data_IF_238371103107
#
_entry.id   IF_238371103107
#
_cell.length_a   1.000
_cell.length_b   1.000
_cell.length_c   1.000
_cell.angle_alpha   90.00
_cell.angle_beta   90.00
_cell.angle_gamma   90.00
#
_symmetry.space_group_name_H-M   'P 1'
#
loop_
_entity.id
_entity.type
_entity.pdbx_description
1 polymer ?
#
# COMPACT_ATOMS: atom_id res chain seq x y z
N UNK A 1 -16.30 -17.73 2.15
CA UNK A 1 -15.14 -17.18 1.70
C UNK A 1 -16.12 -16.41 0.50
N UNK A 2 -15.58 -15.01 0.67
CA UNK A 2 -15.95 -14.24 -0.07
C UNK A 2 -15.09 -13.82 -1.63
N UNK A 3 -15.11 -13.68 -2.26
CA UNK A 3 -13.95 -13.03 -3.33
C UNK A 3 -14.72 -12.17 -3.70
N UNK A 4 -13.87 -10.50 -3.91
CA UNK A 4 -14.13 -9.09 -4.31
C UNK A 4 -12.99 -9.02 -5.60
N UNK A 5 -13.75 -8.10 -6.41
CA UNK A 5 -12.79 -7.46 -7.70
C UNK A 5 -13.27 -6.49 -7.85
N UNK A 6 -11.94 -5.87 -7.30
CA UNK A 6 -12.22 -3.77 -7.31
C UNK A 6 -10.94 -3.55 -8.48
N UNK A 7 -10.95 -3.12 -8.88
CA UNK A 7 -9.63 -2.43 -10.01
C UNK A 7 -9.04 -1.65 -8.79
N UNK A 8 -7.72 -1.76 -8.97
CA UNK A 8 -6.53 -1.02 -8.08
C UNK A 8 -6.73 0.53 -7.95
N UNK A 9 -7.56 1.61 -9.19
CA UNK A 9 -7.88 3.26 -8.98
C UNK A 9 -8.89 2.99 -8.22
N UNK A 10 -9.91 1.92 -7.74
CA UNK A 10 -10.75 1.86 -6.59
C UNK A 10 -10.21 1.65 -5.37
N UNK A 11 -9.15 0.92 -5.53
CA UNK A 11 -8.45 0.34 -4.21
C UNK A 11 -7.57 1.56 -3.63
N UNK A 12 -7.21 2.64 -4.30
CA UNK A 12 -6.11 3.78 -4.54
C UNK A 12 -6.96 4.78 -3.93
N UNK A 13 -8.36 4.82 -4.31
CA UNK A 13 -9.01 5.40 -4.17
C UNK A 13 -9.88 5.83 -2.74
N UNK A 14 -10.10 4.43 -2.22
CA UNK A 14 -10.39 3.95 -1.16
C UNK A 14 -9.51 4.19 0.33
N UNK A 15 -8.44 4.04 -0.04
CA UNK A 15 -7.11 4.58 0.57
C UNK A 15 -7.14 5.68 0.70
N UNK A 16 -6.57 6.78 -0.15
CA UNK A 16 -6.78 8.18 -0.20
C UNK A 16 -7.64 8.52 0.91
N UNK A 17 -9.34 8.31 0.88
CA UNK A 17 -10.28 8.39 1.26
C UNK A 17 -10.52 8.00 3.28
N UNK A 18 -9.94 6.93 2.96
CA UNK A 18 -10.03 6.34 4.46
C UNK A 18 -8.62 6.21 5.85
N UNK A 19 -7.43 6.22 4.78
CA UNK A 19 -6.03 6.78 5.33
C UNK A 19 -5.58 7.69 6.16
N UNK A 20 -5.36 8.18 6.92
CA UNK A 20 -5.13 9.25 7.55
C UNK A 20 -3.43 9.26 7.73
N UNK A 21 -3.27 9.89 6.41
CA UNK A 21 -1.54 10.01 6.26
C UNK A 21 -1.36 11.87 6.05
N UNK A 22 -0.32 12.18 5.83
CA UNK A 22 -0.33 13.34 5.88
C UNK A 22 -0.39 14.09 4.20
N UNK A 23 -1.58 14.31 4.04
CA UNK A 23 -2.20 14.81 2.45
C UNK A 23 -1.55 15.96 2.12
N UNK A 24 -0.79 16.56 2.95
CA UNK A 24 0.25 17.84 2.28
C UNK A 24 1.09 17.45 1.63
N UNK A 25 1.46 15.90 2.34
CA UNK A 25 2.77 15.26 1.74
C UNK A 25 2.39 14.71 0.61
N UNK A 26 1.74 13.53 0.49
CA UNK A 26 1.48 12.20 -0.34
C UNK A 26 -0.29 13.22 -1.52
N UNK A 27 0.58 13.70 -2.69
CA UNK A 27 -0.19 14.58 -3.68
C UNK A 27 -1.39 14.01 -4.50
N UNK A 28 -0.90 12.93 -5.19
CA UNK A 28 -1.27 11.53 -5.79
C UNK A 28 -1.02 10.18 -5.75
N UNK A 29 -1.94 9.09 -5.47
CA UNK A 29 -1.60 7.72 -5.95
C UNK A 29 -2.26 7.59 -7.62
N UNK A 30 -1.69 6.63 -8.24
CA UNK A 30 -2.27 6.30 -9.58
C UNK A 30 -1.50 4.93 -9.97
N UNK A 31 -2.54 3.92 -10.61
CA UNK A 31 -2.02 3.30 -11.35
C UNK A 31 -1.50 2.95 -12.24
N UNK A 32 -0.43 2.43 -12.53
CA UNK A 32 0.88 3.06 -13.61
C UNK A 32 0.25 1.42 -14.77
N UNK A 33 -0.17 0.81 -14.37
CA UNK A 33 -0.17 -0.96 -15.21
C UNK A 33 -0.86 -1.76 -13.43
N UNK A 34 -0.84 -2.87 -14.19
CA UNK A 34 -0.73 -4.44 -13.05
C UNK A 34 -0.48 -4.72 -11.88
N UNK A 35 0.74 -3.92 -12.20
CA UNK A 35 1.52 -4.41 -11.01
C UNK A 35 2.28 -3.09 -10.24
N UNK A 36 1.98 -2.13 -11.48
CA UNK A 36 2.76 -0.51 -10.70
C UNK A 36 1.89 0.57 -10.15
N UNK A 37 2.45 1.25 -8.86
CA UNK A 37 1.38 2.27 -8.32
C UNK A 37 2.86 3.35 -8.19
N UNK A 38 2.00 4.15 -9.11
CA UNK A 38 2.93 5.49 -8.60
C UNK A 38 2.28 6.28 -7.38
N UNK A 39 3.43 7.16 -6.74
CA UNK A 39 3.00 7.64 -5.35
C UNK A 39 3.64 9.11 -5.62
N UNK A 40 2.99 10.12 -5.55
CA UNK A 40 4.04 11.59 -6.05
C UNK A 40 3.58 12.33 -4.45
N UNK A 41 4.84 12.19 -3.93
CA UNK A 41 4.89 12.79 -2.89
C UNK A 41 5.41 14.45 -2.59
N UNK A 42 4.88 15.29 -2.11
CA UNK A 42 5.73 16.79 -2.08
C UNK A 42 6.39 17.11 -1.16
N UNK A 43 6.98 17.81 -0.88
CA UNK A 43 8.48 18.04 -0.16
C UNK A 43 8.45 19.44 -0.13
N UNK A 44 7.40 20.19 0.50
CA UNK A 44 7.54 21.56 0.99
C UNK A 44 7.44 22.07 -0.58
N UNK A 45 8.73 22.99 -0.51
CA UNK A 45 8.95 23.98 -1.74
C UNK A 45 9.62 23.27 -2.46
N UNK A 46 9.92 22.12 -2.47
CA UNK A 46 10.41 21.18 -3.39
C UNK A 46 9.78 20.48 -4.49
N UNK A 47 10.27 20.59 -5.59
CA UNK A 47 10.05 19.55 -6.69
C UNK A 47 9.77 18.02 -5.80
N UNK A 48 7.58 17.95 -6.65
CA UNK A 48 7.52 16.53 -5.75
C UNK A 48 8.65 15.46 -6.47
N UNK A 49 8.26 14.67 -5.65
CA UNK A 49 8.90 13.17 -5.84
C UNK A 49 7.70 12.36 -6.10
N UNK A 50 8.25 11.47 -7.89
CA UNK A 50 7.36 10.54 -8.03
C UNK A 50 8.50 8.96 -7.35
N UNK A 51 7.44 8.14 -6.96
CA UNK A 51 7.89 6.91 -6.54
C UNK A 51 7.13 5.77 -6.94
N UNK A 52 7.96 4.61 -7.46
CA UNK A 52 6.85 3.56 -8.44
C UNK A 52 7.48 2.40 -7.60
N UNK A 53 6.46 1.86 -6.72
CA UNK A 53 6.06 0.47 -6.49
C UNK A 53 5.82 -0.23 -7.37
N UNK A 54 6.30 -1.45 -7.53
CA UNK A 54 5.99 -2.75 -7.92
C UNK A 54 5.52 -3.71 -7.09
N UNK A 55 4.20 -4.22 -6.87
CA UNK A 55 3.41 -5.37 -6.59
C UNK A 55 4.59 -6.69 -6.50
N UNK A 56 5.10 -7.04 -5.80
CA UNK A 56 5.31 -8.14 -5.88
C UNK A 56 4.90 -9.55 -5.16
N UNK A 57 4.79 -9.58 -4.31
CA UNK A 57 3.36 -10.82 -3.81
C UNK A 57 2.83 -10.57 -2.62
N UNK A 58 1.59 -11.43 -2.04
CA UNK A 58 0.92 -11.13 -1.08
C UNK A 58 1.61 -12.37 -0.22
N UNK A 59 1.94 -12.61 1.25
CA UNK A 59 2.22 -13.48 1.82
C UNK A 59 1.98 -13.60 3.21
N UNK A 60 1.18 -14.07 3.98
CA UNK A 60 0.81 -14.30 5.43
C UNK A 60 0.30 -12.89 6.16
N UNK A 61 -0.22 -12.30 5.27
CA UNK A 61 -1.09 -11.18 5.62
C UNK A 61 -0.31 -10.04 5.35
N UNK A 62 0.77 -10.49 4.67
CA UNK A 62 1.54 -8.65 4.43
C UNK A 62 1.41 -8.67 3.16
N UNK A 63 1.51 -7.06 2.43
CA UNK A 63 2.00 -7.08 0.81
C UNK A 63 3.08 -6.76 0.53
N UNK A 64 4.22 -7.30 -0.05
CA UNK A 64 5.36 -6.78 -0.73
C UNK A 64 5.29 -6.25 -2.22
N UNK A 65 5.96 -4.87 -2.09
CA UNK A 65 6.01 -4.22 -2.75
C UNK A 65 8.34 -3.83 -3.21
N UNK A 66 8.14 -3.75 -4.17
CA UNK A 66 9.88 -3.58 -4.78
C UNK A 66 9.48 -1.93 -4.75
N UNK A 67 10.05 -1.01 -4.77
CA UNK A 67 10.52 0.17 -5.49
C UNK A 67 11.71 0.08 -6.38
N UNK A 68 10.53 0.55 -7.53
CA UNK A 68 11.28 0.92 -8.61
C UNK A 68 11.82 2.40 -9.09
N UNK A 69 12.68 2.81 -8.34
CA UNK A 69 13.11 4.14 -8.60
C UNK A 69 14.40 4.21 -8.53
N UNK A 70 15.40 5.35 -8.32
CA UNK A 70 16.41 5.42 -8.24
C UNK A 70 16.48 5.74 -7.22
N UNK A 71 18.22 5.19 -7.13
CA UNK A 71 18.37 5.75 -5.47
C UNK A 71 18.61 6.57 -4.62
N UNK A 72 18.41 7.71 -5.15
CA UNK A 72 18.27 8.90 -4.16
C UNK A 72 16.78 9.08 -3.84
N UNK A 73 16.02 8.98 -5.04
CA UNK A 73 14.19 8.96 -4.70
C UNK A 73 14.15 7.75 -3.74
N UNK A 74 14.70 6.48 -3.10
CA UNK A 74 14.30 5.62 -2.50
C UNK A 74 14.83 6.25 -1.15
N UNK A 75 16.15 6.77 -0.97
CA UNK A 75 16.64 7.48 -0.13
C UNK A 75 15.82 8.31 0.59
N UNK A 76 15.33 9.41 0.11
CA UNK A 76 14.30 10.49 0.15
C UNK A 76 13.23 9.44 0.83
N UNK A 77 12.56 8.35 0.15
CA UNK A 77 11.04 8.05 0.70
C UNK A 77 11.69 7.20 1.57
N UNK A 78 12.49 6.58 2.09
CA UNK A 78 12.83 5.91 3.64
C UNK A 78 13.11 6.96 4.28
N UNK A 79 13.57 8.14 4.25
CA UNK A 79 13.72 9.01 4.93
C UNK A 79 12.38 9.88 5.67
N UNK A 80 11.53 9.55 5.08
CA UNK A 80 9.81 9.97 5.55
C UNK A 80 9.38 8.68 6.04
N UNK A 81 9.23 7.52 6.03
CA UNK A 81 8.78 6.54 7.12
C UNK A 81 9.39 6.50 7.88
N UNK A 82 10.74 6.55 8.20
CA UNK A 82 11.28 6.52 9.83
C UNK A 82 11.04 7.21 10.59
N UNK A 83 10.43 8.11 10.30
CA UNK A 83 9.71 9.34 11.64
C UNK A 83 8.21 9.01 11.99
N UNK A 84 7.46 8.19 11.82
CA UNK A 84 6.37 7.53 12.49
C UNK A 84 7.11 6.14 13.04
N UNK A 85 6.74 6.19 14.57
CA UNK A 85 6.80 5.36 15.67
C UNK A 85 5.20 5.30 16.40
N UNK A 86 5.35 4.05 16.82
CA UNK A 86 4.16 3.42 17.51
C UNK A 86 3.66 2.05 16.47
N UNK A 87 3.00 2.03 16.02
CA UNK A 87 2.05 1.44 15.28
C UNK A 87 2.78 0.62 13.74
N UNK A 88 3.70 1.03 13.44
CA UNK A 88 4.17 0.33 11.98
C UNK A 88 3.29 -0.46 10.85
N UNK A 89 2.38 -0.12 10.39
CA UNK A 89 1.49 -0.84 9.39
C UNK A 89 2.49 -1.16 8.18
N UNK A 90 3.23 0.03 7.65
CA UNK A 90 4.18 0.00 6.60
C UNK A 90 5.50 -0.02 7.02
N UNK A 91 6.61 -0.75 6.31
CA UNK A 91 8.35 -0.89 6.63
C UNK A 91 8.90 -0.64 5.34
N UNK A 92 9.66 -0.37 5.30
CA UNK A 92 11.39 -0.05 3.95
C UNK A 92 12.14 -1.14 4.28
N UNK A 93 12.90 -2.50 3.95
CA UNK A 93 13.90 -3.15 3.77
C UNK A 93 14.38 -3.48 2.55
N UNK A 94 15.93 -2.93 2.68
CA UNK A 94 16.45 -3.52 1.12
C UNK A 94 15.62 -3.11 -0.13
N UNK A 95 15.13 -2.50 -0.15
CA UNK A 95 14.07 -1.49 -1.28
C UNK A 95 12.76 -2.40 -1.62
N UNK A 96 12.59 -3.02 -0.55
CA UNK A 96 11.10 -3.51 -0.60
C UNK A 96 10.55 -2.61 0.97
N UNK A 97 9.09 -2.70 0.34
CA UNK A 97 8.08 -2.38 1.17
C UNK A 97 7.25 -3.18 1.21
N UNK A 98 6.54 -3.37 3.10
CA UNK A 98 6.11 -3.89 3.81
C UNK A 98 5.07 -3.58 3.87
N UNK A 99 3.52 -4.05 3.83
CA UNK A 99 2.58 -3.35 3.95
C UNK A 99 1.95 -4.67 5.13
N UNK A 100 1.72 -4.81 6.55
CA UNK A 100 0.69 -5.66 6.71
C UNK A 100 -0.75 -5.51 6.84
N UNK A 101 -0.74 -6.11 5.83
CA UNK A 101 -2.09 -6.06 5.56
C UNK A 101 -3.46 -6.22 6.25
N UNK A 102 -3.26 -7.21 7.27
CA UNK A 102 -3.91 -7.72 8.15
C UNK A 102 -3.78 -7.52 9.43
N UNK A 103 -2.88 -6.47 9.53
CA UNK A 103 -2.70 -5.88 11.03
C UNK A 103 -3.45 -4.51 10.69
N UNK A 104 -3.46 -3.96 9.68
CA UNK A 104 -4.21 -2.94 9.56
C UNK A 104 -6.05 -3.36 9.43
N UNK A 105 -6.33 -3.99 9.24
CA UNK A 105 -7.90 -4.93 8.56
C UNK A 105 -7.88 -4.95 9.91
N UNK A 106 -7.28 -5.60 10.69
CA UNK A 106 -7.64 -6.15 12.12
C UNK A 106 -8.11 -5.21 13.24
N UNK A 107 -7.35 -4.43 12.79
CA UNK A 107 -7.29 -3.01 13.65
C UNK A 107 -8.94 -2.02 13.40
N UNK A 108 -9.31 -2.16 12.10
CA UNK A 108 -10.42 -1.47 11.66
C UNK A 108 -11.79 -2.24 11.23
N UNK A 109 -11.71 -3.86 11.34
CA UNK A 109 -12.63 -4.64 10.77
C UNK A 109 -12.07 -5.73 11.80
N UNK A 110 -13.02 -5.92 13.04
CA UNK A 110 -12.89 -7.44 13.95
C UNK A 110 -13.48 -8.82 12.78
N UNK A 111 -12.56 -9.95 13.10
CA UNK A 111 -12.66 -11.07 12.52
C UNK A 111 -12.49 -10.98 10.48
N UNK A 112 -12.13 -9.97 10.16
CA UNK A 112 -11.82 -9.87 8.67
C UNK A 112 -10.04 -10.19 8.38
N UNK A 113 -10.34 -11.17 7.94
CA UNK A 113 -8.57 -11.35 6.99
C UNK A 113 -8.26 -11.45 5.54
N UNK A 114 -7.35 -11.26 5.10
CA UNK A 114 -7.12 -11.61 3.46
C UNK A 114 -6.18 -12.81 4.01
N UNK A 115 -6.72 -13.77 3.03
CA UNK A 115 -5.97 -15.17 2.73
C UNK A 115 -5.19 -15.11 1.75
N UNK A 116 -5.42 -14.34 0.70
CA UNK A 116 -5.18 -14.56 -0.31
C UNK A 116 -5.32 -12.92 -1.44
N UNK A 117 -4.29 -12.53 -2.20
CA UNK A 117 -4.17 -11.57 -2.81
C UNK A 117 -3.59 -11.44 -4.09
N UNK A 118 -4.19 -11.47 -5.22
CA UNK A 118 -3.91 -11.42 -6.47
C UNK A 118 -3.73 -10.22 -7.63
N UNK A 119 -3.23 -9.89 -8.24
CA UNK A 119 -3.55 -8.52 -9.07
C UNK A 119 -3.20 -9.12 -10.67
N UNK A 120 -4.18 -8.71 -11.27
CA UNK A 120 -4.11 -9.15 -12.71
C UNK A 120 -5.01 -7.99 -13.98
N UNK A 121 -4.46 -7.70 -14.72
CA UNK A 121 -5.17 -6.93 -15.45
C UNK A 121 -5.61 -5.28 -15.01
N UNK A 122 -5.31 -4.83 -14.05
CA UNK A 122 -5.07 -3.78 -13.12
C UNK A 122 -6.26 -3.84 -12.38
N UNK A 123 -6.60 -5.12 -12.25
CA UNK A 123 -8.03 -5.35 -11.05
C UNK A 123 -7.03 -6.29 -9.75
N UNK A 124 -7.95 -5.89 -8.43
CA UNK A 124 -7.50 -6.97 -7.34
C UNK A 124 -7.89 -7.59 -6.82
N UNK A 125 -8.22 -9.10 -6.81
CA UNK A 125 -8.64 -10.02 -6.31
C UNK A 125 -7.98 -10.01 -4.87
N UNK A 126 -9.20 -10.15 -4.24
CA UNK A 126 -8.67 -10.34 -2.41
C UNK A 126 -9.85 -11.67 -2.50
N UNK A 127 -9.38 -12.97 -1.66
CA UNK A 127 -10.05 -13.81 -0.64
C UNK A 127 -9.70 -13.62 0.43
N UNK A 128 -11.31 -13.21 1.22
CA UNK A 128 -11.14 -12.99 2.47
C UNK A 128 -11.74 -14.01 3.38
N UNK A 129 -11.59 -14.50 4.33
CA UNK A 129 -11.56 -15.24 5.72
C UNK A 129 -12.69 -14.03 6.53
N UNK A 130 -14.23 -14.24 6.57
CA UNK A 130 -14.95 -13.89 8.08
C UNK A 130 -14.87 -14.69 9.27
N UNK A 131 -14.78 -14.13 9.80
CA UNK A 131 -15.53 -15.10 11.18
C UNK A 131 -16.71 -14.17 11.37
N UNK A 132 -18.03 -15.05 11.40
CA UNK A 132 -18.82 -14.97 11.59
C UNK A 132 -19.71 -14.99 13.03
N UNK A 133 -18.63 -15.28 13.94
CA UNK A 133 -19.00 -15.41 15.15
C UNK A 133 -18.80 -13.67 16.41
N UNK A 134 -18.89 -12.49 15.12
CA UNK A 134 -19.09 -11.53 15.99
C UNK A 134 -20.32 -10.64 15.96
#
# INVERSE_FOLDING_TARGET
>A
MARLNISMDEVLTLIEKNADYDKKRIRSLGAINDKEVEITVGIGFLPSIKVILVFNKFKEGKIYFTLNSNDNIINMFMGFLKKTDGDNFIYIHNKVVIVKANKFLLKNFSGIQIIDLNIVDKEVYVKLYINKNI
#
